data_IF_227210359170
#
_entry.id   IF_227210359170
#
_cell.length_a   1.000
_cell.length_b   1.000
_cell.length_c   1.000
_cell.angle_alpha   90.00
_cell.angle_beta   90.00
_cell.angle_gamma   90.00
#
_symmetry.space_group_name_H-M   'P 1'
#
loop_
_entity.id
_entity.type
_entity.pdbx_description
1 polymer ?
#
# COMPACT_ATOMS: atom_id res chain seq x y z
N UNK A 1 -29.00 -2.61 -9.08
CA UNK A 1 -28.48 -4.05 -9.52
C UNK A 1 -28.26 -3.24 -11.26
N UNK A 2 -29.33 -3.08 -11.71
CA UNK A 2 -29.74 -2.76 -13.14
C UNK A 2 -29.20 -1.43 -13.74
N UNK A 3 -28.72 0.04 -12.61
CA UNK A 3 -27.94 0.84 -12.56
C UNK A 3 -26.48 0.76 -12.91
N UNK A 4 -26.30 -0.36 -11.92
CA UNK A 4 -24.55 -1.00 -11.81
C UNK A 4 -24.29 -1.23 -13.35
N UNK A 5 -25.42 -1.91 -13.96
CA UNK A 5 -25.02 -2.72 -14.97
C UNK A 5 -24.63 -1.39 -16.65
N UNK A 6 -25.24 -0.73 -16.01
CA UNK A 6 -25.90 0.49 -17.60
C UNK A 6 -24.32 1.35 -17.43
N UNK A 7 -24.50 1.92 -15.53
CA UNK A 7 -23.33 2.91 -15.41
C UNK A 7 -21.63 2.07 -16.37
N UNK A 8 -21.92 0.95 -16.02
CA UNK A 8 -20.39 0.53 -16.56
C UNK A 8 -20.44 -0.03 -18.04
N UNK A 9 -21.64 -0.40 -18.52
CA UNK A 9 -21.38 -0.14 -20.01
C UNK A 9 -21.50 0.92 -20.77
N UNK A 10 -22.06 2.09 -20.15
CA UNK A 10 -21.47 3.90 -20.66
C UNK A 10 -20.23 3.94 -20.41
N UNK A 11 -19.48 3.43 -19.15
CA UNK A 11 -18.28 3.82 -19.66
C UNK A 11 -17.51 3.31 -19.78
N UNK A 12 -17.86 2.23 -20.16
CA UNK A 12 -16.89 0.91 -21.27
C UNK A 12 -16.55 1.57 -22.61
N UNK A 13 -17.95 2.05 -23.29
CA UNK A 13 -18.56 2.67 -24.45
C UNK A 13 -17.31 4.16 -24.62
N UNK A 14 -16.90 4.23 -23.69
CA UNK A 14 -16.36 6.01 -23.46
C UNK A 14 -15.00 6.08 -23.55
N UNK A 15 -14.73 4.51 -22.50
CA UNK A 15 -13.06 4.01 -23.09
C UNK A 15 -12.42 3.13 -24.14
N UNK A 16 -13.60 2.65 -25.46
CA UNK A 16 -13.85 2.47 -26.56
C UNK A 16 -13.26 3.94 -27.72
N UNK A 17 -14.37 4.92 -27.25
CA UNK A 17 -13.91 6.14 -28.26
C UNK A 17 -12.57 6.93 -27.99
N UNK A 18 -11.86 6.74 -26.96
CA UNK A 18 -10.58 7.07 -26.36
C UNK A 18 -9.40 6.31 -27.56
N UNK A 19 -9.73 4.68 -27.36
CA UNK A 19 -8.50 4.35 -27.91
C UNK A 19 -7.43 3.37 -26.67
N UNK A 20 -8.22 3.66 -25.50
CA UNK A 20 -7.41 2.51 -24.47
C UNK A 20 -8.01 1.92 -23.74
N UNK A 21 -8.36 0.83 -24.57
CA UNK A 21 -9.09 -0.26 -23.99
C UNK A 21 -8.52 -1.63 -25.34
N UNK A 22 -7.52 -2.21 -25.05
CA UNK A 22 -7.62 -3.56 -25.64
C UNK A 22 -8.36 -4.23 -25.56
N UNK A 23 -8.94 -5.17 -26.11
CA UNK A 23 -10.43 -5.72 -26.29
C UNK A 23 -9.97 -7.09 -26.25
N UNK A 24 -9.56 -7.91 -25.29
CA UNK A 24 -9.06 -9.64 -24.53
C UNK A 24 -10.23 -9.98 -23.79
N UNK A 25 -10.37 -10.80 -23.93
CA UNK A 25 -11.44 -11.47 -23.49
C UNK A 25 -10.37 -12.46 -21.95
N UNK A 26 -10.90 -11.55 -20.96
CA UNK A 26 -9.88 -12.00 -19.60
C UNK A 26 -9.95 -10.67 -18.88
N UNK A 27 -9.71 -9.74 -19.39
CA UNK A 27 -9.14 -8.66 -18.37
C UNK A 27 -10.22 -8.05 -17.57
N UNK A 28 -11.10 -8.03 -17.87
CA UNK A 28 -12.30 -7.72 -17.18
C UNK A 28 -12.53 -8.56 -15.97
N UNK A 29 -11.86 -9.39 -15.48
CA UNK A 29 -11.96 -10.20 -14.15
C UNK A 29 -10.91 -9.35 -13.28
N UNK A 30 -9.83 -8.76 -14.39
CA UNK A 30 -8.96 -8.37 -13.31
C UNK A 30 -9.24 -6.93 -12.53
N UNK A 31 -10.50 -6.36 -13.08
CA UNK A 31 -10.93 -5.27 -12.60
C UNK A 31 -12.30 -5.46 -11.29
N UNK A 32 -12.28 -6.85 -11.13
CA UNK A 32 -12.98 -7.64 -9.68
C UNK A 32 -12.42 -7.61 -8.55
N UNK A 33 -12.83 -7.62 -7.68
CA UNK A 33 -12.24 -8.12 -6.35
C UNK A 33 -11.99 -9.30 -6.47
N UNK A 34 -10.44 -9.63 -6.17
CA UNK A 34 -9.70 -10.92 -6.85
C UNK A 34 -10.06 -11.43 -5.35
N UNK A 35 -10.16 -12.89 -6.10
CA UNK A 35 -10.20 -14.07 -4.68
C UNK A 35 -9.06 -14.00 -3.86
N UNK A 36 -9.43 -13.72 -2.04
CA UNK A 36 -8.41 -14.28 -1.22
C UNK A 36 -7.87 -15.33 -1.13
N UNK A 37 -6.15 -15.33 -1.91
CA UNK A 37 -5.69 -16.10 -2.48
C UNK A 37 -4.18 -15.77 -2.32
N UNK A 38 -3.91 -14.37 -3.34
CA UNK A 38 -2.66 -13.85 -3.49
C UNK A 38 -2.55 -13.64 -1.74
N UNK A 39 -1.39 -13.19 -1.69
CA UNK A 39 -1.15 -12.59 -0.16
C UNK A 39 -2.25 -11.37 0.07
N UNK A 40 -2.41 -11.23 1.26
CA UNK A 40 -3.22 -10.39 2.35
C UNK A 40 -2.95 -8.76 1.58
N UNK A 41 -1.55 -8.16 1.37
CA UNK A 41 -0.73 -7.09 0.93
C UNK A 41 -0.92 -7.49 -0.55
N UNK A 42 -0.99 -7.92 -1.41
CA UNK A 42 -0.93 -7.86 -3.10
C UNK A 42 -2.61 -7.81 -3.40
N UNK A 43 -3.89 -8.33 -2.52
CA UNK A 43 -4.62 -7.99 -2.85
C UNK A 43 -5.68 -6.70 -1.90
N UNK A 44 -4.58 -6.13 -1.23
CA UNK A 44 -4.98 -4.73 -0.49
C UNK A 44 -4.38 -3.96 -1.36
N UNK A 45 -3.31 -3.87 -2.07
CA UNK A 45 -2.91 -2.81 -3.40
C UNK A 45 -3.81 -2.99 -4.41
N UNK A 46 -4.48 -4.07 -5.00
CA UNK A 46 -5.17 -3.99 -5.76
C UNK A 46 -6.70 -3.59 -5.69
N UNK A 47 -6.94 -4.02 -4.65
CA UNK A 47 -8.17 -3.15 -3.90
C UNK A 47 -8.27 -1.92 -4.03
N UNK A 48 -7.58 -0.89 -3.45
CA UNK A 48 -6.53 0.36 -3.38
C UNK A 48 -6.54 1.00 -4.82
N UNK A 49 -6.28 0.09 -5.87
CA UNK A 49 -6.18 0.66 -7.40
C UNK A 49 -7.72 0.82 -7.45
N UNK A 50 -7.96 -0.55 -8.09
CA UNK A 50 -9.75 -0.30 -8.01
C UNK A 50 -10.52 0.80 -7.08
N UNK A 51 -10.16 0.50 -6.22
CA UNK A 51 -11.05 1.80 -5.53
C UNK A 51 -10.99 3.22 -6.08
N UNK A 52 -9.44 3.42 -6.25
CA UNK A 52 -9.19 5.11 -6.69
C UNK A 52 -10.00 4.81 -8.37
N UNK A 53 -9.76 3.87 -9.14
CA UNK A 53 -10.44 3.82 -10.27
C UNK A 53 -12.09 4.42 -10.48
N UNK A 54 -12.63 3.39 -9.80
CA UNK A 54 -13.93 3.01 -9.43
C UNK A 54 -15.05 4.32 -8.15
N UNK A 55 -14.18 5.02 -7.66
CA UNK A 55 -14.37 6.27 -7.13
C UNK A 55 -15.64 6.70 -7.72
N UNK A 56 -15.42 7.22 -8.25
CA UNK A 56 -17.19 7.83 -9.09
C UNK A 56 -18.21 7.20 -9.26
N UNK A 57 -18.23 5.88 -9.50
CA UNK A 57 -19.12 4.92 -9.74
C UNK A 57 -19.70 4.50 -8.48
N UNK A 58 -18.30 4.78 -7.24
CA UNK A 58 -19.18 4.13 -5.87
C UNK A 58 -19.69 5.02 -5.14
N UNK A 59 -18.98 6.60 -5.83
CA UNK A 59 -19.98 7.88 -4.83
C UNK A 59 -20.86 7.61 -5.69
N UNK A 60 -21.50 7.18 -6.85
CA UNK A 60 -22.59 7.36 -7.45
C UNK A 60 -23.46 6.19 -6.86
N UNK A 61 -23.48 5.25 -6.84
CA UNK A 61 -23.96 3.62 -6.12
C UNK A 61 -24.78 4.58 -4.66
N UNK A 62 -23.44 5.07 -3.82
CA UNK A 62 -23.78 5.39 -2.80
C UNK A 62 -25.04 6.30 -2.50
N UNK A 63 -24.77 7.43 -3.46
CA UNK A 63 -25.80 8.22 -3.65
C UNK A 63 -27.54 7.97 -4.02
N UNK A 64 -27.14 6.99 -5.19
CA UNK A 64 -28.51 6.74 -5.20
C UNK A 64 -29.41 5.88 -3.98
N UNK A 65 -28.25 4.69 -3.55
CA UNK A 65 -28.67 3.97 -2.21
C UNK A 65 -29.50 4.94 -1.27
N UNK A 66 -28.78 6.15 -1.03
CA UNK A 66 -29.12 7.06 0.03
C UNK A 66 -30.06 7.76 -0.48
N UNK A 67 -30.70 7.82 -1.75
CA UNK A 67 -32.00 8.17 -1.91
C UNK A 67 -32.85 7.50 -2.25
N UNK A 68 -32.78 6.28 -2.87
CA UNK A 68 -34.16 5.46 -3.40
C UNK A 68 -33.86 3.76 -2.52
N UNK A 69 -32.85 3.69 -1.74
CA UNK A 69 -33.26 2.95 -1.12
C UNK A 69 -34.42 2.32 -0.44
N UNK A 70 -35.10 1.21 0.34
CA UNK A 70 -36.25 0.99 0.57
C UNK A 70 -36.10 0.78 1.86
N UNK A 71 -34.77 0.11 2.30
CA UNK A 71 -34.23 -0.10 4.14
C UNK A 71 -33.76 1.47 4.26
N UNK A 72 -33.92 1.16 5.62
CA UNK A 72 -33.86 2.26 6.22
C UNK A 72 -32.08 2.04 6.67
N UNK A 73 -32.11 1.10 7.47
CA UNK A 73 -30.69 0.67 7.83
C UNK A 73 -29.71 0.68 6.57
N UNK A 74 -29.98 0.44 5.68
CA UNK A 74 -28.81 0.06 4.25
C UNK A 74 -28.80 1.82 3.62
N UNK A 75 -29.95 2.20 3.59
CA UNK A 75 -30.19 3.80 3.62
C UNK A 75 -29.34 4.53 4.30
N UNK A 76 -29.14 4.54 5.78
CA UNK A 76 -28.63 5.17 6.72
C UNK A 76 -27.08 4.79 6.75
N UNK A 77 -26.59 3.61 6.22
CA UNK A 77 -24.93 2.93 5.79
C UNK A 77 -24.87 3.82 4.65
N UNK A 78 -25.25 3.85 3.54
CA UNK A 78 -25.05 4.00 2.42
C UNK A 78 -24.73 5.53 2.40
N UNK A 79 -25.45 6.57 3.29
CA UNK A 79 -25.36 7.87 3.50
C UNK A 79 -24.04 8.14 4.58
N UNK A 80 -23.72 7.09 5.28
CA UNK A 80 -22.57 7.66 6.43
C UNK A 80 -21.40 7.15 5.82
N UNK A 81 -21.25 5.89 4.54
CA UNK A 81 -19.93 5.91 3.80
C UNK A 81 -20.01 6.76 2.93
N UNK A 82 -21.29 7.82 2.49
CA UNK A 82 -20.83 8.65 1.80
C UNK A 82 -20.06 9.87 1.54
N UNK A 83 -20.86 9.91 3.21
CA UNK A 83 -19.56 11.10 3.96
C UNK A 83 -18.20 10.58 4.43
N UNK A 84 -18.20 9.45 4.92
CA UNK A 84 -16.78 9.01 5.09
C UNK A 84 -15.39 9.13 3.46
N UNK A 85 -16.26 8.22 2.80
CA UNK A 85 -15.21 8.70 1.62
C UNK A 85 -15.38 9.55 1.22
N UNK A 86 -16.03 10.63 1.14
CA UNK A 86 -15.61 11.88 0.28
C UNK A 86 -15.21 13.08 1.38
N UNK A 87 -14.44 12.35 2.60
CA UNK A 87 -13.72 13.30 3.53
C UNK A 87 -12.11 13.46 3.09
N UNK A 88 -11.85 14.22 3.32
CA UNK A 88 -10.35 14.91 2.70
C UNK A 88 -9.31 13.79 3.36
N UNK A 89 -9.25 13.38 4.38
CA UNK A 89 -9.02 12.36 5.42
C UNK A 89 -8.43 10.84 4.59
N UNK A 90 -9.86 10.71 4.45
CA UNK A 90 -10.19 8.99 3.96
C UNK A 90 -9.02 9.21 2.19
N UNK A 91 -9.54 10.67 1.27
CA UNK A 91 -8.77 10.45 0.11
C UNK A 91 -7.43 10.52 0.41
N UNK A 92 -6.71 10.90 1.56
CA UNK A 92 -5.06 11.32 1.62
C UNK A 92 -4.85 9.93 2.40
N UNK A 93 -5.46 9.69 3.12
CA UNK A 93 -5.01 7.75 3.35
C UNK A 93 -4.76 6.61 2.26
N UNK A 94 -5.98 6.99 1.33
CA UNK A 94 -6.45 6.49 0.44
C UNK A 94 -4.89 6.20 -0.68
N UNK A 95 -4.68 7.89 -0.74
CA UNK A 95 -3.38 7.77 -1.77
C UNK A 95 -1.91 7.59 -0.90
N UNK A 96 -1.97 8.01 0.01
CA UNK A 96 -0.71 7.59 1.24
C UNK A 96 -0.83 5.92 0.84
N UNK A 97 -1.71 5.04 1.49
CA UNK A 97 -1.53 3.83 1.40
C UNK A 97 -0.90 3.22 0.11
N UNK A 98 -1.60 3.68 -0.45
CA UNK A 98 -1.39 3.09 -2.26
C UNK A 98 0.21 3.85 -2.65
N UNK A 99 0.66 4.91 -2.40
CA UNK A 99 2.01 4.86 -2.65
C UNK A 99 3.12 3.93 -1.99
N UNK A 100 2.97 3.63 -0.73
CA UNK A 100 3.92 2.95 0.37
C UNK A 100 3.49 1.52 0.29
N UNK A 101 2.52 0.86 -0.50
CA UNK A 101 2.14 -0.08 -0.67
C UNK A 101 2.73 -0.41 -2.54
N UNK A 102 2.57 0.37 -3.19
CA UNK A 102 3.27 -0.07 -4.36
C UNK A 102 4.68 0.22 -4.56
N UNK A 103 5.36 0.72 -3.40
CA UNK A 103 7.02 0.54 -3.38
C UNK A 103 7.22 -0.75 -2.76
N UNK A 104 6.17 -1.55 -2.13
CA UNK A 104 6.58 -3.01 -1.44
C UNK A 104 6.17 -3.91 -2.11
N UNK A 105 4.85 -3.19 -3.36
CA UNK A 105 4.54 -4.81 -3.87
C UNK A 105 5.14 -5.75 -4.63
N UNK A 106 6.64 -4.92 -5.34
CA UNK A 106 7.57 -5.56 -6.51
C UNK A 106 8.40 -6.50 -5.30
N UNK A 107 8.53 -6.18 -4.03
CA UNK A 107 9.44 -7.00 -3.07
C UNK A 107 8.57 -7.91 -2.48
N UNK A 108 6.90 -7.58 -2.39
CA UNK A 108 5.92 -8.57 -1.80
C UNK A 108 5.59 -9.85 -2.69
N UNK A 109 5.84 -9.63 -4.50
CA UNK A 109 5.73 -10.43 -5.05
C UNK A 109 6.90 -11.57 -5.34
N UNK A 110 8.07 -10.62 -5.44
CA UNK A 110 9.84 -11.45 -5.22
C UNK A 110 9.84 -12.63 -4.20
N UNK A 111 9.28 -11.87 -2.76
CA UNK A 111 8.88 -13.00 -2.00
C UNK A 111 8.42 -14.21 -1.93
N UNK A 112 7.32 -14.19 -2.61
CA UNK A 112 6.44 -15.01 -3.10
C UNK A 112 6.44 -16.18 -3.97
N UNK A 113 7.63 -16.19 -4.95
CA UNK A 113 8.07 -16.71 -6.03
C UNK A 113 8.77 -17.80 -5.59
N UNK A 114 8.24 -19.17 -5.97
CA UNK A 114 9.37 -20.18 -5.25
C UNK A 114 10.77 -20.27 -5.51
N UNK A 115 10.75 -19.52 -7.36
CA UNK A 115 12.45 -19.71 -8.16
C UNK A 115 12.65 -18.73 -7.88
N UNK A 116 12.79 -17.77 -6.94
CA UNK A 116 13.70 -16.86 -6.64
C UNK A 116 15.25 -16.52 -6.15
N UNK A 117 15.48 -15.78 -6.92
CA UNK A 117 17.12 -15.89 -6.27
C UNK A 117 17.18 -14.77 -5.09
N UNK A 118 18.20 -14.94 -3.97
CA UNK A 118 17.92 -14.25 -2.87
C UNK A 118 18.37 -13.30 -2.98
N UNK A 119 19.79 -12.81 -4.24
CA UNK A 119 20.34 -11.33 -4.62
C UNK A 119 19.10 -10.55 -5.41
N UNK A 120 18.18 -11.23 -5.76
CA UNK A 120 17.21 -10.52 -6.89
C UNK A 120 16.08 -10.20 -5.31
N UNK A 121 15.63 -10.62 -4.50
CA UNK A 121 14.58 -10.45 -3.13
C UNK A 121 15.56 -9.57 -2.65
N UNK A 122 17.19 -9.32 -2.45
CA UNK A 122 17.79 -8.33 -1.61
C UNK A 122 17.50 -6.98 -2.36
N UNK A 123 17.76 -7.03 -3.68
CA UNK A 123 17.82 -6.12 -4.39
C UNK A 123 16.83 -5.30 -4.48
N UNK A 124 15.19 -5.80 -4.70
CA UNK A 124 13.82 -5.29 -4.06
C UNK A 124 13.86 -4.70 -2.91
N UNK A 125 14.18 -5.30 -1.63
CA UNK A 125 14.24 -4.99 -0.68
C UNK A 125 15.03 -3.51 -0.42
N UNK A 126 16.76 -3.61 -0.71
CA UNK A 126 16.39 -1.98 -0.81
C UNK A 126 16.25 -0.98 -1.79
N UNK A 127 15.66 -1.11 -2.62
CA UNK A 127 14.78 -0.52 -3.89
C UNK A 127 13.71 0.09 -3.08
N UNK A 128 12.95 -0.78 -1.99
CA UNK A 128 11.49 -0.59 -1.43
C UNK A 128 12.00 0.43 -0.48
N UNK A 129 12.95 0.28 0.70
CA UNK A 129 13.97 0.77 1.60
C UNK A 129 14.07 2.48 0.98
N UNK A 130 14.58 2.69 -0.35
CA UNK A 130 14.81 3.94 -0.47
C UNK A 130 13.93 4.36 -1.38
N UNK A 131 12.86 4.05 -1.94
CA UNK A 131 11.53 4.94 -2.26
C UNK A 131 10.97 5.41 -1.35
N UNK A 132 10.67 4.44 -0.01
CA UNK A 132 10.21 4.83 1.20
C UNK A 132 10.77 6.13 1.72
N UNK A 133 12.41 6.12 1.67
CA UNK A 133 12.85 7.62 2.43
C UNK A 133 13.02 8.62 1.36
N UNK A 134 12.70 8.22 0.47
CA UNK A 134 12.69 9.59 -0.63
C UNK A 134 11.12 10.01 -1.16
N UNK A 135 10.38 9.46 -0.34
CA UNK A 135 9.20 9.34 -0.21
C UNK A 135 9.12 10.76 0.83
N UNK A 136 9.42 10.14 2.25
CA UNK A 136 9.58 10.49 3.46
C UNK A 136 9.95 12.14 3.55
N UNK A 137 11.32 11.96 2.23
CA UNK A 137 11.83 13.37 2.48
C UNK A 137 12.00 14.84 1.74
N UNK A 138 10.91 14.14 0.53
CA UNK A 138 10.57 15.10 -0.50
C UNK A 138 9.56 15.09 -1.21
N UNK A 139 8.49 13.96 -1.19
CA UNK A 139 7.37 13.72 -1.78
C UNK A 139 6.28 14.42 -1.17
N UNK A 140 6.28 14.92 -0.05
CA UNK A 140 5.35 15.27 0.89
C UNK A 140 4.48 16.17 -0.29
N UNK A 141 5.03 17.27 -0.43
CA UNK A 141 4.43 18.42 -1.79
C UNK A 141 3.56 17.59 -2.46
N UNK A 142 4.62 16.46 -3.46
CA UNK A 142 3.87 15.96 -4.70
C UNK A 142 2.76 14.85 -4.13
N UNK A 143 2.50 14.65 -3.01
CA UNK A 143 1.64 13.60 -2.83
C UNK A 143 0.28 14.50 -1.92
N UNK A 144 0.63 15.90 -1.64
CA UNK A 144 -0.70 16.08 -1.08
C UNK A 144 -1.11 16.87 -2.46
N UNK A 145 -0.53 17.35 -3.64
CA UNK A 145 -0.97 17.84 -4.52
C UNK A 145 -1.56 17.12 -5.73
N UNK A 146 -1.28 15.84 -5.60
CA UNK A 146 -2.15 14.41 -6.00
C UNK A 146 -3.48 14.80 -5.22
N UNK A 147 -3.22 14.63 -3.75
CA UNK A 147 -4.69 14.70 -3.13
C UNK A 147 -5.72 15.60 -3.46
N UNK A 148 -4.71 16.93 -3.52
CA UNK A 148 -5.43 17.91 -3.63
C UNK A 148 -6.52 18.13 -5.31
N UNK A 149 -5.56 17.44 -5.75
CA UNK A 149 -5.98 17.33 -7.40
C UNK A 149 -7.07 16.37 -7.64
N UNK A 150 -6.56 15.03 -7.14
CA UNK A 150 -8.56 14.26 -6.76
C UNK A 150 -9.44 14.62 -6.56
N UNK A 151 -9.08 15.85 -4.97
CA UNK A 151 -10.47 15.85 -4.13
C UNK A 151 -11.02 17.08 -4.91
N UNK A 152 -10.26 18.03 -5.46
CA UNK A 152 -10.86 19.32 -6.61
C UNK A 152 -11.66 18.67 -7.59
N UNK A 153 -10.90 17.45 -8.33
CA UNK A 153 -12.24 16.68 -9.30
C UNK A 153 -13.20 16.30 -8.86
N UNK A 154 -13.58 15.51 -7.69
CA UNK A 154 -14.46 14.93 -6.97
C UNK A 154 -15.41 15.69 -6.01
N UNK A 155 -15.20 17.45 -6.36
CA UNK A 155 -15.77 18.45 -5.56
C UNK A 155 -15.91 17.85 -3.76
N UNK A 156 -14.53 17.40 -3.49
CA UNK A 156 -14.19 17.04 -2.00
C UNK A 156 -13.29 18.25 -1.75
N UNK A 157 -14.39 19.02 -0.46
CA UNK A 157 -13.74 20.28 0.40
C UNK A 157 -12.59 19.49 0.85
N UNK A 158 -11.41 20.39 0.61
CA UNK A 158 -10.46 20.41 1.29
C UNK A 158 -10.13 21.36 2.18
N UNK A 159 -9.64 21.22 3.87
CA UNK A 159 -9.63 22.23 4.41
C UNK A 159 -8.07 22.60 4.83
N UNK A 160 -8.71 24.11 5.08
CA UNK A 160 -7.29 24.61 5.29
C UNK A 160 -6.49 24.26 6.30
N UNK A 161 -5.20 24.28 5.46
CA UNK A 161 -3.88 23.88 6.23
C UNK A 161 -3.71 24.03 7.69
N UNK A 162 -3.95 25.38 7.75
CA UNK A 162 -3.56 26.11 8.60
C UNK A 162 -4.71 26.06 9.89
N UNK A 163 -5.85 25.53 9.67
CA UNK A 163 -6.69 25.34 10.70
C UNK A 163 -6.19 24.53 11.54
N UNK A 164 -6.97 24.54 12.36
CA UNK A 164 -6.87 23.36 13.90
C UNK A 164 -8.36 22.25 13.47
N UNK A 165 -7.20 20.96 14.13
CA UNK A 165 -7.81 20.26 13.82
C UNK A 165 -8.65 19.73 14.65
N UNK A 166 -9.80 19.19 13.41
CA UNK A 166 -11.57 18.86 14.59
C UNK A 166 -11.84 17.49 13.79
N UNK A 167 -11.40 16.36 14.92
CA UNK A 167 -12.21 14.85 14.48
C UNK A 167 -13.34 14.95 14.56
N UNK A 168 -13.67 14.60 13.22
CA UNK A 168 -15.66 14.63 13.02
C UNK A 168 -16.23 15.54 14.03
N UNK A 169 -17.70 15.52 13.67
CA UNK A 169 -18.72 16.84 14.12
C UNK A 169 -18.78 16.98 15.96
N UNK A 170 -18.12 16.22 16.57
CA UNK A 170 -18.39 16.46 17.74
C UNK A 170 -16.87 17.71 18.43
N UNK A 171 -17.51 19.28 18.32
CA UNK A 171 -16.30 20.08 18.85
C UNK A 171 -16.25 20.11 20.20
N UNK A 172 -16.05 18.54 20.64
CA UNK A 172 -15.77 18.60 22.43
C UNK A 172 -14.38 17.86 22.28
N UNK A 173 -13.72 17.70 21.20
CA UNK A 173 -12.17 17.39 21.36
C UNK A 173 -11.18 18.67 20.05
N UNK A 174 -11.19 19.89 20.33
CA UNK A 174 -9.81 20.19 19.50
C UNK A 174 -8.87 19.61 20.16
N UNK A 175 -8.35 19.02 19.10
CA UNK A 175 -6.49 18.79 18.80
C UNK A 175 -5.79 20.45 19.04
N UNK A 176 -5.27 20.63 19.73
CA UNK A 176 -4.09 22.04 19.02
C UNK A 176 -2.88 21.77 18.38
N UNK A 177 -3.50 21.05 17.09
CA UNK A 177 -2.82 20.92 16.20
C UNK A 177 -3.29 21.32 15.11
N UNK A 178 -2.61 21.62 14.10
CA UNK A 178 -3.34 22.21 12.58
C UNK A 178 -3.36 20.94 11.79
N UNK A 179 -4.26 20.92 10.48
CA UNK A 179 -4.27 19.86 9.64
C UNK A 179 -3.12 19.93 9.28
N UNK A 180 -2.29 20.62 8.85
CA UNK A 180 -0.89 20.53 8.41
C UNK A 180 0.10 19.47 9.22
N UNK A 181 0.07 20.17 10.37
CA UNK A 181 0.70 19.14 11.27
C UNK A 181 -0.19 17.53 11.05
N UNK A 182 -1.35 17.83 11.30
CA UNK A 182 -2.06 16.19 11.31
C UNK A 182 -1.56 15.40 10.68
N UNK A 183 -1.84 15.59 9.33
CA UNK A 183 -1.53 15.02 8.18
C UNK A 183 -0.07 14.91 7.77
N UNK A 184 1.01 15.84 8.05
CA UNK A 184 2.18 15.69 7.55
C UNK A 184 3.18 14.95 8.69
N UNK A 185 2.84 15.11 10.12
CA UNK A 185 3.84 14.55 11.22
C UNK A 185 3.41 13.38 11.38
N UNK A 186 2.13 13.73 12.01
CA UNK A 186 1.11 12.61 12.69
C UNK A 186 0.90 10.93 12.17
N UNK A 187 0.41 11.69 10.33
CA UNK A 187 0.15 10.58 9.40
C UNK A 187 1.14 10.60 8.81
N UNK A 188 1.95 10.99 8.07
CA UNK A 188 2.73 10.96 6.68
C UNK A 188 3.79 10.11 7.07
N UNK A 189 4.66 11.31 7.94
CA UNK A 189 6.12 10.44 8.87
C UNK A 189 5.67 9.25 9.44
N UNK A 190 4.72 9.49 10.55
CA UNK A 190 4.08 7.87 11.12
C UNK A 190 4.30 6.49 10.70
N UNK A 191 3.45 6.87 9.44
CA UNK A 191 3.15 5.86 8.53
C UNK A 191 4.28 5.02 7.67
N UNK A 192 5.43 6.05 6.97
CA UNK A 192 6.63 5.76 6.44
C UNK A 192 7.02 5.13 7.52
N UNK A 193 7.62 6.01 8.66
CA UNK A 193 8.50 5.43 9.70
C UNK A 193 8.31 3.93 10.07
N UNK A 194 7.08 3.45 10.08
CA UNK A 194 6.43 2.39 10.59
C UNK A 194 6.98 1.01 9.92
N UNK A 195 6.32 1.46 8.49
CA UNK A 195 6.77 0.68 7.50
C UNK A 195 7.81 0.07 7.31
N UNK A 196 8.74 1.28 7.20
CA UNK A 196 10.47 1.50 7.36
C UNK A 196 10.89 0.40 8.51
N UNK A 197 10.51 0.80 9.73
CA UNK A 197 10.76 -0.12 10.86
C UNK A 197 10.43 -1.50 10.88
N UNK A 198 9.72 -1.73 10.31
CA UNK A 198 9.01 -3.32 9.79
C UNK A 198 10.03 -3.94 9.18
N UNK A 199 10.65 -3.07 7.94
CA UNK A 199 11.61 -3.64 7.27
C UNK A 199 12.72 -3.72 7.98
N UNK A 200 13.05 -3.12 8.50
CA UNK A 200 14.39 -2.83 9.21
C UNK A 200 14.66 -4.50 10.61
N UNK A 201 13.12 -4.52 11.20
CA UNK A 201 13.34 -5.29 12.33
C UNK A 201 13.34 -6.79 11.52
N UNK A 202 12.37 -6.67 10.53
CA UNK A 202 12.68 -8.22 9.53
C UNK A 202 13.54 -8.42 8.79
N UNK A 203 14.31 -7.63 8.39
CA UNK A 203 15.81 -7.60 7.42
C UNK A 203 16.45 -6.57 7.87
N UNK A 204 17.09 -7.03 8.92
CA UNK A 204 18.38 -6.33 9.75
C UNK A 204 19.88 -6.34 8.88
N UNK A 205 20.42 -5.65 9.51
CA UNK A 205 22.31 -6.45 9.04
C UNK A 205 22.59 -7.55 8.91
N UNK A 206 22.27 -8.32 9.62
CA UNK A 206 22.64 -9.72 10.69
C UNK A 206 21.67 -10.73 9.28
N UNK A 207 20.64 -10.59 9.33
CA UNK A 207 19.93 -11.72 8.71
C UNK A 207 20.20 -10.96 7.13
N UNK A 208 20.12 -10.10 6.68
CA UNK A 208 20.49 -9.68 4.89
C UNK A 208 21.87 -10.01 4.84
N UNK A 209 22.60 -10.41 5.59
CA UNK A 209 24.48 -10.85 5.01
C UNK A 209 24.46 -12.54 5.52
N UNK A 210 23.48 -12.96 6.35
CA UNK A 210 23.52 -14.42 6.25
C UNK A 210 22.94 -14.95 5.03
N UNK A 211 21.84 -14.14 4.79
CA UNK A 211 21.27 -14.65 3.48
C UNK A 211 21.93 -14.54 2.05
N UNK A 212 22.97 -13.38 1.60
CA UNK A 212 23.68 -13.12 0.86
C UNK A 212 24.92 -13.82 1.21
N UNK A 213 25.55 -14.61 2.31
CA UNK A 213 26.48 -15.55 2.60
C UNK A 213 25.63 -17.03 1.94
N UNK A 214 24.55 -17.58 2.36
CA UNK A 214 23.82 -18.42 1.70
C UNK A 214 23.69 -18.58 0.48
N UNK A 215 23.84 -17.70 -0.53
CA UNK A 215 24.02 -17.52 -2.08
C UNK A 215 25.42 -17.64 -2.39
N UNK A 216 26.37 -17.55 -1.68
CA UNK A 216 27.49 -18.17 -2.12
C UNK A 216 27.93 -19.41 -2.04
N UNK A 217 26.75 -20.25 -1.25
CA UNK A 217 26.75 -21.44 -1.07
C UNK A 217 25.70 -22.23 -2.21
N UNK A 218 25.21 -21.44 -3.15
CA UNK A 218 24.11 -22.30 -4.06
C UNK A 218 24.99 -22.66 -5.69
N UNK A 219 24.68 -23.84 -5.49
CA UNK A 219 25.22 -24.82 -7.23
C UNK A 219 24.96 -24.49 -7.95
N UNK A 220 23.76 -23.68 -7.98
CA UNK A 220 23.33 -23.46 -9.58
C UNK A 220 25.02 -22.65 -10.38
N UNK A 221 24.65 -23.28 -11.40
CA UNK A 221 25.83 -22.43 -12.44
C UNK A 221 27.14 -22.67 -12.12
N UNK A 222 27.57 -23.86 -11.02
CA UNK A 222 28.82 -24.04 -10.58
C UNK A 222 29.32 -23.16 -9.44
N UNK A 223 28.14 -22.58 -8.92
CA UNK A 223 28.63 -22.20 -7.75
C UNK A 223 28.86 -20.12 -8.30
N UNK A 224 28.12 -19.45 -9.30
CA UNK A 224 28.74 -18.50 -10.01
C UNK A 224 28.30 -17.41 -8.85
N UNK A 225 27.79 -17.75 -7.97
CA UNK A 225 28.09 -16.31 -6.70
C UNK A 225 28.54 -16.47 -5.50
N UNK A 226 29.47 -17.33 -6.34
CA UNK A 226 30.68 -17.67 -4.66
C UNK A 226 31.64 -16.43 -4.36
N UNK A 227 31.38 -15.90 -3.36
CA UNK A 227 32.21 -15.03 -2.83
C UNK A 227 32.91 -15.22 -1.35
N UNK A 228 34.26 -15.56 -1.77
CA UNK A 228 35.23 -16.18 0.57
C UNK A 228 34.62 -15.17 1.03
N UNK A 229 34.72 -13.97 1.24
CA UNK A 229 34.23 -12.74 2.31
C UNK A 229 33.12 -12.89 2.88
N UNK A 230 31.86 -13.04 1.95
CA UNK A 230 30.28 -13.83 2.38
C UNK A 230 30.43 -15.19 3.26
N UNK A 231 31.09 -15.83 2.67
CA UNK A 231 31.40 -17.39 3.48
C UNK A 231 31.91 -17.13 5.02
N UNK A 232 33.19 -16.01 4.85
CA UNK A 232 34.21 -15.77 6.28
C UNK A 232 32.68 -14.96 7.15
N UNK A 233 32.13 -14.10 6.80
CA UNK A 233 30.86 -13.26 7.43
C UNK A 233 29.86 -14.59 7.58
N UNK A 234 28.99 -15.37 7.19
CA UNK A 234 28.16 -16.48 7.68
C UNK A 234 28.92 -17.01 8.70
N UNK A 235 29.97 -17.61 8.81
CA UNK A 235 30.80 -18.34 9.66
C UNK A 235 30.83 -17.61 11.10
N UNK A 236 31.30 -15.79 10.81
CA UNK A 236 31.71 -15.52 12.18
C UNK A 236 30.25 -15.63 12.99
N UNK A 237 29.10 -14.96 12.08
CA UNK A 237 27.67 -14.66 12.19
C UNK A 237 27.39 -16.17 13.14
N UNK A 238 27.04 -16.90 12.33
CA UNK A 238 26.40 -18.04 13.01
C UNK A 238 27.29 -18.81 14.27
N UNK A 239 28.69 -18.61 14.40
CA UNK A 239 29.28 -18.82 15.74
C UNK A 239 28.86 -18.00 16.82
N UNK A 240 28.54 -16.64 16.84
CA UNK A 240 28.00 -15.40 17.21
C UNK A 240 26.70 -15.96 17.80
N UNK A 241 26.01 -16.18 17.37
CA UNK A 241 24.72 -16.95 17.86
C UNK A 241 24.68 -18.13 18.76
N UNK A 242 25.99 -18.83 18.79
CA UNK A 242 25.87 -20.00 19.87
C UNK A 242 27.06 -19.68 20.20
N UNK A 243 27.34 -18.49 20.68
CA UNK A 243 29.09 -18.57 21.34
C UNK A 243 28.46 -17.97 22.81
N UNK A 244 27.13 -17.84 23.13
CA UNK A 244 26.53 -16.92 24.27
C UNK A 244 25.12 -18.17 24.69
N UNK A 245 25.26 -19.07 24.81
CA UNK A 245 25.11 -19.76 25.78
C UNK A 245 25.68 -21.40 26.06
N UNK A 246 25.72 -21.99 27.51
CA UNK A 246 25.88 -23.01 27.63
C UNK A 246 25.07 -23.93 27.11
N UNK A 247 25.26 -25.04 26.43
CA UNK A 247 24.85 -26.00 25.77
C UNK A 247 23.82 -26.50 26.60
N UNK A 248 22.33 -26.33 26.67
CA UNK A 248 21.05 -27.27 27.70
C UNK A 248 20.62 -27.20 26.26
N UNK A 249 21.25 -28.63 25.44
CA UNK A 249 20.08 -29.37 24.46
C UNK A 249 19.19 -29.96 25.77
N UNK A 250 18.02 -30.27 26.10
CA UNK A 250 17.17 -31.05 26.97
C UNK A 250 17.41 -32.73 26.20
N UNK A 251 18.08 -33.51 26.69
CA UNK A 251 17.90 -34.78 27.20
C UNK A 251 16.81 -35.57 26.73
#
# INVERSE_FOLDING_TARGET
MESLRQHQADKLEDFLKFGEAYTGQGLNQERGFQRPGDTRWGSYFKTLDNLMVLFPSIVNVLKDMKRDCPYHLDRFAAGNLLSQIQEFGFIFMLHLMFKVLLFTNELNKALQKKDQDIVNVMRMLDLAKKRLQMMRETEWNSLLDEVCSFCSKYDILIPKMDEDYTLGKSKCKRFEVTYLHHFRVEVFYTVIDLEFQEFNDRFDVVTTDLLLGMTSLNPVDSFANFDKDRIMKLADYYLSEFGDNRTRFPT
#
